data_IF_971708907768
#
_entry.id   IF_971708907768
#
_cell.length_a   1.000
_cell.length_b   1.000
_cell.length_c   1.000
_cell.angle_alpha   90.00
_cell.angle_beta   90.00
_cell.angle_gamma   90.00
#
_symmetry.space_group_name_H-M   'P 1'
#
loop_
_entity.id
_entity.type
_entity.pdbx_description
1 polymer ?
#
# COMPACT_ATOMS: atom_id res chain seq x y z
N UNK A 1 19.76 -26.62 -15.38
CA UNK A 1 18.26 -26.01 -15.21
C UNK A 1 18.64 -24.31 -15.14
N UNK A 2 18.29 -23.67 -16.36
CA UNK A 2 18.81 -22.39 -16.16
C UNK A 2 17.86 -21.59 -15.74
N UNK A 3 18.37 -20.53 -14.92
CA UNK A 3 17.69 -19.69 -13.92
C UNK A 3 16.69 -19.11 -14.50
N UNK A 4 16.51 -19.02 -15.53
CA UNK A 4 15.21 -18.50 -16.99
C UNK A 4 14.01 -19.44 -16.74
N UNK A 5 14.03 -20.30 -16.75
CA UNK A 5 13.15 -21.92 -16.53
C UNK A 5 12.18 -21.83 -15.44
N UNK A 6 12.76 -21.39 -14.31
CA UNK A 6 12.37 -21.37 -12.96
C UNK A 6 11.39 -20.38 -12.90
N UNK A 7 11.53 -18.90 -13.23
CA UNK A 7 10.71 -17.91 -13.28
C UNK A 7 9.76 -18.20 -14.36
N UNK A 8 9.75 -19.00 -15.34
CA UNK A 8 7.91 -19.35 -16.30
C UNK A 8 7.40 -19.80 -15.49
N UNK A 9 7.62 -20.90 -14.53
CA UNK A 9 6.70 -21.92 -14.05
C UNK A 9 5.36 -21.28 -12.65
N UNK A 10 5.77 -19.70 -12.48
CA UNK A 10 4.95 -19.26 -11.36
C UNK A 10 3.67 -18.57 -12.20
N UNK A 11 2.90 -18.80 -11.79
CA UNK A 11 1.48 -18.44 -11.98
C UNK A 11 1.73 -16.58 -12.26
N UNK A 12 1.27 -16.05 -13.03
CA UNK A 12 1.27 -14.80 -13.26
C UNK A 12 -0.07 -13.99 -12.46
N UNK A 13 -1.10 -14.55 -11.97
CA UNK A 13 -1.87 -13.91 -11.46
C UNK A 13 -1.66 -13.17 -10.35
N UNK A 14 -1.20 -13.72 -9.07
CA UNK A 14 -1.09 -12.93 -7.92
C UNK A 14 0.01 -11.55 -8.02
N UNK A 15 0.56 -11.79 -8.53
CA UNK A 15 1.56 -10.04 -9.18
C UNK A 15 0.43 -9.59 -9.75
N UNK A 16 -0.41 -9.61 -10.65
CA UNK A 16 -1.44 -9.01 -10.86
C UNK A 16 -2.48 -8.43 -10.38
N UNK A 17 -2.98 -9.23 -9.67
CA UNK A 17 -4.21 -9.07 -8.39
C UNK A 17 -3.59 -8.23 -7.36
N UNK A 18 -2.71 -8.43 -6.80
CA UNK A 18 -1.87 -7.46 -5.89
C UNK A 18 -1.36 -6.16 -6.24
N UNK A 19 -1.07 -6.10 -8.08
CA UNK A 19 -1.07 -4.25 -8.33
C UNK A 19 -2.64 -3.89 -8.26
N UNK A 20 -2.93 -4.36 -9.24
CA UNK A 20 -4.64 -4.21 -9.30
C UNK A 20 -5.16 -3.69 -8.07
N UNK A 21 -5.81 -4.51 -6.78
CA UNK A 21 -5.95 -3.83 -5.75
C UNK A 21 -5.08 -2.68 -5.17
N UNK A 22 -3.74 -2.96 -5.12
CA UNK A 22 -3.05 -1.88 -4.72
C UNK A 22 -3.14 -0.49 -5.14
N UNK A 23 -3.28 -0.66 -7.07
CA UNK A 23 -3.45 0.75 -7.85
C UNK A 23 -5.18 1.12 -7.12
N UNK A 24 -6.11 0.37 -7.16
CA UNK A 24 -7.60 0.54 -6.89
C UNK A 24 -7.50 1.40 -5.29
N UNK A 25 -6.98 0.71 -4.25
CA UNK A 25 -6.54 1.07 -2.91
C UNK A 25 -6.34 2.72 -2.76
N UNK A 26 -5.02 2.95 -3.89
CA UNK A 26 -4.23 4.09 -4.20
C UNK A 26 -5.28 4.97 -4.26
N UNK A 27 -6.19 4.70 -5.50
CA UNK A 27 -7.60 5.83 -6.06
C UNK A 27 -8.48 6.02 -4.71
N UNK A 28 -8.60 4.80 -4.10
CA UNK A 28 -10.08 5.42 -3.48
C UNK A 28 -8.92 6.35 -2.28
N UNK A 29 -7.82 5.94 -1.97
CA UNK A 29 -7.16 7.10 -0.50
C UNK A 29 -7.06 8.52 -0.88
N UNK A 30 -6.79 8.95 -2.61
CA UNK A 30 -6.81 9.95 -3.08
C UNK A 30 -7.84 10.75 -2.90
N UNK A 31 -9.20 9.91 -3.54
CA UNK A 31 -10.29 10.16 -3.44
C UNK A 31 -10.86 10.53 -1.72
N UNK A 32 -10.30 9.50 -0.78
CA UNK A 32 -10.83 10.34 0.64
C UNK A 32 -10.25 11.17 1.02
N UNK A 33 -8.68 11.58 0.50
CA UNK A 33 -8.05 13.07 0.77
C UNK A 33 -8.74 14.35 0.50
N UNK A 34 -9.58 13.79 -0.71
CA UNK A 34 -10.31 15.19 -1.43
C UNK A 34 -11.53 15.32 -0.44
N UNK A 35 -12.19 14.44 0.17
CA UNK A 35 -13.51 14.41 0.99
C UNK A 35 -13.07 14.78 2.32
N UNK A 36 -11.94 14.42 3.25
CA UNK A 36 -11.50 14.78 4.27
C UNK A 36 -11.19 16.60 3.82
N UNK A 37 -10.58 16.66 2.76
CA UNK A 37 -10.14 17.86 2.44
C UNK A 37 -11.56 19.38 2.41
N UNK A 38 -12.75 18.88 2.06
CA UNK A 38 -13.55 19.55 1.57
C UNK A 38 -14.76 19.62 2.81
N UNK A 39 -14.47 18.52 3.84
CA UNK A 39 -15.18 18.55 5.21
C UNK A 39 -14.56 19.49 6.61
N UNK A 40 -13.01 19.80 5.83
CA UNK A 40 -12.83 21.30 7.04
C UNK A 40 -12.89 20.15 8.89
N UNK A 41 -13.00 19.59 9.10
CA UNK A 41 -13.26 18.68 10.27
C UNK A 41 -11.79 18.06 10.98
N UNK A 42 -11.57 18.89 11.75
CA UNK A 42 -10.12 18.54 12.35
C UNK A 42 -10.11 16.91 13.06
N UNK A 43 -11.43 16.09 13.40
CA UNK A 43 -10.70 15.13 14.07
C UNK A 43 -11.29 13.95 12.80
N UNK A 44 -11.51 14.64 11.71
CA UNK A 44 -11.91 13.16 10.40
C UNK A 44 -10.36 13.41 9.89
N UNK A 45 -9.90 14.53 9.48
CA UNK A 45 -8.59 15.24 9.01
C UNK A 45 -7.53 14.26 9.74
N UNK A 46 -7.70 14.25 11.02
CA UNK A 46 -6.40 12.98 12.13
C UNK A 46 -6.63 11.67 11.67
N UNK A 47 -8.04 11.24 11.91
CA UNK A 47 -8.26 9.84 11.69
C UNK A 47 -7.60 9.30 10.31
N UNK A 48 -8.48 10.40 9.02
CA UNK A 48 -7.75 10.07 7.74
C UNK A 48 -5.92 10.10 7.74
N UNK A 49 -5.68 10.82 8.28
CA UNK A 49 -3.76 11.03 8.00
C UNK A 49 -3.65 9.49 8.87
N UNK A 50 -3.91 8.96 9.87
CA UNK A 50 -3.42 8.07 10.79
C UNK A 50 -4.02 6.81 9.56
N UNK A 51 -5.28 6.76 9.53
CA UNK A 51 -5.06 5.61 7.95
C UNK A 51 -4.55 5.69 6.98
N UNK A 52 -3.83 6.51 6.59
CA UNK A 52 -3.07 6.82 5.36
C UNK A 52 -1.92 6.34 5.96
N UNK A 53 -1.22 6.61 6.98
CA UNK A 53 0.11 6.14 7.78
C UNK A 53 -0.02 4.68 7.79
N UNK A 54 -1.14 4.39 8.44
CA UNK A 54 -0.99 2.48 8.38
C UNK A 54 -1.02 1.91 7.58
N UNK A 55 -1.90 2.33 6.26
CA UNK A 55 -1.94 1.63 5.08
C UNK A 55 -0.36 1.43 4.47
N UNK A 56 0.45 2.82 4.10
CA UNK A 56 1.43 2.81 3.96
C UNK A 56 2.46 1.47 4.50
N UNK A 57 1.99 2.01 6.27
CA UNK A 57 2.93 1.11 7.28
C UNK A 57 2.89 -0.61 6.51
N UNK A 58 1.37 -1.12 6.50
CA UNK A 58 1.68 -2.43 6.14
C UNK A 58 2.01 -2.80 4.76
N UNK A 59 2.04 -1.83 3.64
CA UNK A 59 2.62 -1.76 2.20
C UNK A 59 4.40 -2.20 3.07
N UNK A 60 4.62 -1.47 3.64
CA UNK A 60 6.35 -1.08 3.94
C UNK A 60 6.62 -2.82 4.89
N UNK A 61 6.09 -3.21 5.61
CA UNK A 61 5.76 -4.63 6.34
C UNK A 61 5.93 -5.49 5.49
N UNK A 62 4.95 -5.31 4.32
CA UNK A 62 5.23 -6.52 3.31
C UNK A 62 6.24 -6.33 2.16
N UNK A 63 6.92 -5.39 2.20
CA UNK A 63 8.00 -5.07 1.90
C UNK A 63 9.88 -5.96 2.90
N UNK A 64 9.42 -5.35 4.27
CA UNK A 64 10.66 -5.79 5.29
C UNK A 64 10.33 -6.92 4.96
N UNK A 65 8.92 -7.58 5.29
CA UNK A 65 8.91 -9.32 6.12
C UNK A 65 8.58 -10.22 5.33
N UNK A 66 8.10 -9.48 4.37
CA UNK A 66 7.60 -10.60 3.41
C UNK A 66 6.26 -11.29 3.40
N UNK A 67 6.67 -12.64 2.99
CA UNK A 67 5.56 -13.66 2.87
C UNK A 67 5.19 -14.04 4.64
N UNK A 68 6.06 -13.67 5.36
CA UNK A 68 5.59 -14.39 6.93
C UNK A 68 4.59 -13.17 7.53
N UNK A 69 4.82 -11.54 7.01
CA UNK A 69 4.04 -10.63 7.27
C UNK A 69 2.61 -10.77 6.34
N UNK A 70 2.88 -11.37 5.35
CA UNK A 70 1.35 -11.70 4.49
C UNK A 70 0.40 -12.80 5.54
N UNK A 71 1.16 -13.83 5.71
CA UNK A 71 0.49 -15.21 6.29
C UNK A 71 0.03 -14.94 7.33
N UNK A 72 1.40 -13.92 8.97
CA UNK A 72 1.01 -13.62 9.88
C UNK A 72 0.13 -12.76 10.38
N UNK A 73 0.36 -11.38 9.99
CA UNK A 73 -0.75 -10.51 10.38
C UNK A 73 -2.06 -10.18 9.24
N UNK A 74 -1.88 -10.42 8.31
CA UNK A 74 -3.14 -10.44 7.03
C UNK A 74 -3.39 -11.68 6.62
N UNK A 75 -2.95 -12.58 6.86
CA UNK A 75 -3.80 -14.40 7.07
C UNK A 75 -4.07 -14.47 5.56
N UNK A 76 -3.05 -13.83 4.54
CA UNK A 76 -3.47 -13.95 3.11
C UNK A 76 -2.28 -15.41 2.65
N UNK A 77 -2.83 -16.18 2.15
CA UNK A 77 -1.68 -17.13 1.36
C UNK A 77 -0.94 -16.53 0.33
N UNK A 78 -0.63 -15.54 -0.01
CA UNK A 78 0.31 -14.70 -0.49
C UNK A 78 1.97 -15.34 -0.62
N UNK A 79 2.79 -15.58 -1.66
CA UNK A 79 3.96 -15.66 -1.15
C UNK A 79 4.82 -14.21 -2.25
N UNK A 80 4.88 -13.71 -1.30
CA UNK A 80 5.43 -12.04 -1.51
C UNK A 80 7.11 -12.74 -2.02
N UNK A 81 7.60 -13.44 -1.34
CA UNK A 81 9.03 -13.85 -1.79
C UNK A 81 9.18 -14.35 -2.51
N UNK A 82 8.24 -14.99 -3.49
CA UNK A 82 8.14 -15.74 -4.99
C UNK A 82 8.43 -14.51 -6.16
N UNK A 83 7.56 -13.28 -5.61
CA UNK A 83 7.70 -12.60 -6.69
C UNK A 83 8.53 -11.11 -6.59
N UNK A 84 9.25 -10.79 -7.20
CA UNK A 84 10.23 -9.56 -6.92
C UNK A 84 9.42 -8.39 -7.49
N UNK A 85 8.35 -8.63 -8.04
CA UNK A 85 7.41 -7.60 -8.62
C UNK A 85 6.53 -6.83 -7.49
N UNK A 86 6.21 -7.83 -6.55
CA UNK A 86 5.12 -7.53 -5.33
C UNK A 86 6.41 -6.65 -4.71
N UNK A 87 7.49 -7.90 -4.09
CA UNK A 87 8.24 -7.22 -2.77
C UNK A 87 8.59 -5.35 -3.52
N UNK A 88 9.25 -5.33 -4.86
CA UNK A 88 9.37 -4.00 -4.92
C UNK A 88 8.13 -3.44 -5.56
N UNK A 89 7.18 -3.79 -5.93
CA UNK A 89 5.59 -2.77 -5.83
C UNK A 89 5.35 -2.54 -4.65
N UNK A 90 5.35 -3.40 -3.24
CA UNK A 90 5.41 -2.82 -2.18
C UNK A 90 6.03 -1.85 -1.70
N UNK A 91 7.11 -1.28 -1.92
CA UNK A 91 8.20 -0.40 -1.28
C UNK A 91 7.65 0.68 -2.37
N UNK A 92 7.49 0.54 -3.30
CA UNK A 92 7.09 1.65 -4.65
C UNK A 92 5.26 1.98 -3.83
N UNK A 93 4.24 1.21 -3.25
CA UNK A 93 2.69 1.60 -3.01
C UNK A 93 3.24 2.15 -1.67
N UNK A 94 3.90 1.61 -0.05
CA UNK A 94 3.98 2.54 0.64
C UNK A 94 4.43 4.15 0.78
N UNK A 95 5.37 4.51 -0.97
CA UNK A 95 5.99 5.60 -0.99
C UNK A 95 4.69 6.36 -1.65
N UNK A 96 4.02 5.83 -2.42
CA UNK A 96 2.89 6.06 -3.08
C UNK A 96 1.32 6.58 -2.91
N UNK A 97 1.48 5.80 -1.58
CA UNK A 97 0.28 6.13 -0.58
C UNK A 97 0.65 7.41 0.14
N UNK A 98 1.73 7.71 0.51
CA UNK A 98 1.93 8.86 1.55
C UNK A 98 1.57 10.27 0.43
N UNK A 99 1.43 10.35 -0.80
CA UNK A 99 0.81 11.36 -1.43
C UNK A 99 -0.60 11.68 -1.26
N UNK A 100 -1.34 10.80 -0.89
CA UNK A 100 -2.56 10.69 -0.06
C UNK A 100 -2.67 11.39 1.32
N UNK A 101 -2.00 11.47 1.60
CA UNK A 101 -1.63 13.03 3.04
C UNK A 101 -2.55 13.95 2.75
N UNK A 102 -3.67 14.52 3.55
CA UNK A 102 -4.29 15.42 3.49
C UNK A 102 -3.11 16.76 4.05
N UNK A 103 -3.76 17.89 3.28
CA UNK A 103 -2.58 18.80 3.70
C UNK A 103 -3.31 19.60 5.21
N UNK A 104 -2.43 19.84 5.90
CA UNK A 104 -2.67 20.49 7.09
C UNK A 104 -3.13 21.79 6.73
N UNK A 105 -4.71 22.14 7.02
CA UNK A 105 -5.01 23.50 6.92
C UNK A 105 -5.43 23.89 8.01
N UNK A 106 -5.66 23.49 9.23
CA UNK A 106 -6.01 24.11 10.42
C UNK A 106 -4.75 24.42 11.16
N UNK A 107 -3.31 24.25 11.17
CA UNK A 107 -2.14 25.08 11.54
C UNK A 107 -2.49 26.81 11.06
N UNK A 108 -2.67 27.75 11.04
CA UNK A 108 -2.31 29.08 10.82
C UNK A 108 -0.86 29.21 11.33
N UNK A 109 0.60 29.20 10.18
CA UNK A 109 1.21 30.03 10.26
C UNK A 109 0.90 31.49 11.10
N UNK A 110 1.31 31.07 12.03
CA UNK A 110 1.49 32.98 12.86
C UNK A 110 3.19 33.53 12.17
#
# INVERSE_FOLDING_TARGET
MSYEDIVISQSILPPVFYHLISIVFFFFLLYGKSLVTRKKNRMIFILYTLFVIFSASVQFALFTHGTKFAQGFLHINLNVDAYDSIWYGALFYALAYLFAMPRNIFVKYV
#
